data_IF_277021708789
#
_entry.id   IF_277021708789
#
_cell.length_a   1.000
_cell.length_b   1.000
_cell.length_c   1.000
_cell.angle_alpha   90.00
_cell.angle_beta   90.00
_cell.angle_gamma   90.00
#
_symmetry.space_group_name_H-M   'P 1'
#
loop_
_entity.id
_entity.type
_entity.pdbx_description
1 polymer ?
#
# COMPACT_ATOMS: atom_id res chain seq x y z
N UNK A 1 33.85 -22.10 -2.42
CA UNK A 1 34.64 -21.32 -3.05
C UNK A 1 34.42 -20.49 -4.18
N UNK A 2 32.65 -19.89 -3.97
CA UNK A 2 31.76 -19.92 -5.28
C UNK A 2 31.71 -18.54 -5.03
N UNK A 3 32.35 -17.45 -4.67
CA UNK A 3 32.15 -16.11 -4.38
C UNK A 3 33.43 -15.02 -4.89
N UNK A 4 34.88 -16.32 -5.78
CA UNK A 4 35.60 -14.92 -6.43
C UNK A 4 35.40 -14.12 -7.08
N UNK A 5 34.22 -13.89 -7.12
CA UNK A 5 33.76 -13.18 -8.49
C UNK A 5 32.57 -12.30 -8.46
N UNK A 6 32.05 -12.29 -7.03
CA UNK A 6 31.12 -11.75 -7.06
C UNK A 6 30.95 -10.28 -6.23
N UNK A 7 30.53 -9.02 -6.74
CA UNK A 7 30.66 -7.61 -5.59
C UNK A 7 29.36 -8.21 -4.39
N UNK A 8 30.57 -8.39 -3.41
CA UNK A 8 29.74 -8.65 -2.20
C UNK A 8 29.41 -7.19 -1.45
N UNK A 9 28.02 -6.91 -0.97
CA UNK A 9 28.06 -5.49 -0.56
C UNK A 9 27.35 -6.06 0.94
N UNK A 10 28.58 -5.54 1.90
CA UNK A 10 27.72 -6.36 3.56
C UNK A 10 26.41 -5.28 3.54
N UNK A 11 25.60 -5.86 4.34
CA UNK A 11 24.42 -4.58 4.88
C UNK A 11 24.39 -4.39 6.12
N UNK A 12 24.66 -3.34 6.80
CA UNK A 12 24.62 -2.99 8.25
C UNK A 12 23.33 -2.96 8.91
N UNK A 13 23.43 -3.55 10.39
CA UNK A 13 22.06 -2.94 10.94
C UNK A 13 21.24 -4.16 10.75
N UNK A 14 21.29 -5.31 10.01
CA UNK A 14 20.21 -6.46 9.55
C UNK A 14 19.93 -7.38 10.82
N UNK A 15 18.81 -7.76 10.98
CA UNK A 15 18.19 -8.71 11.75
C UNK A 15 18.56 -10.07 11.26
N UNK A 16 19.84 -10.57 11.42
CA UNK A 16 19.80 -11.98 10.42
C UNK A 16 18.83 -13.46 10.76
N UNK A 17 18.19 -13.08 11.92
CA UNK A 17 17.25 -13.96 12.23
C UNK A 17 15.80 -14.13 11.32
N UNK A 18 15.85 -12.49 10.85
CA UNK A 18 14.29 -12.57 10.08
C UNK A 18 14.85 -12.03 9.05
N UNK A 19 15.59 -12.05 8.41
CA UNK A 19 16.71 -12.02 7.36
C UNK A 19 15.77 -12.94 6.14
N UNK A 20 15.22 -11.91 5.04
CA UNK A 20 14.06 -12.98 4.07
C UNK A 20 14.38 -12.14 2.37
N UNK A 21 15.18 -13.20 1.44
CA UNK A 21 15.21 -12.55 0.33
C UNK A 21 13.41 -13.15 -0.14
N UNK A 22 12.60 -12.16 -1.14
CA UNK A 22 11.79 -12.19 -1.57
C UNK A 22 11.91 -12.97 -2.83
N UNK A 23 10.96 -14.42 -2.99
CA UNK A 23 11.26 -15.26 -3.89
C UNK A 23 11.29 -14.57 -4.98
N UNK A 24 9.70 -14.07 -4.82
CA UNK A 24 9.48 -13.50 -6.47
C UNK A 24 10.08 -12.31 -7.07
N UNK A 25 11.27 -11.53 -6.38
CA UNK A 25 12.28 -10.15 -6.30
C UNK A 25 13.13 -10.36 -5.86
N UNK A 26 14.41 -11.36 -6.47
CA UNK A 26 15.62 -11.41 -5.86
C UNK A 26 16.68 -10.11 -5.23
N UNK A 27 16.12 -9.06 -5.73
CA UNK A 27 16.75 -7.50 -5.80
C UNK A 27 15.81 -7.17 -4.57
N UNK A 28 15.16 -7.52 -3.61
CA UNK A 28 14.56 -7.19 -2.48
C UNK A 28 14.84 -8.09 -1.34
N UNK A 29 15.13 -7.86 -0.55
CA UNK A 29 14.64 -8.71 1.32
C UNK A 29 14.09 -7.56 2.02
N UNK A 30 14.11 -8.57 3.42
CA UNK A 30 13.39 -7.47 4.52
C UNK A 30 13.99 -8.18 5.64
N UNK A 31 13.90 -7.89 6.67
CA UNK A 31 13.98 -8.39 8.42
C UNK A 31 12.71 -7.91 8.71
N UNK A 32 12.40 -8.33 10.33
CA UNK A 32 11.63 -7.66 10.65
C UNK A 32 11.28 -6.01 11.41
N UNK A 33 12.36 -5.05 10.51
CA UNK A 33 12.79 -3.74 10.85
C UNK A 33 12.84 -3.19 9.51
N UNK A 34 13.62 -3.61 8.80
CA UNK A 34 13.71 -2.86 7.57
C UNK A 34 13.30 -3.74 6.20
N UNK A 35 13.59 -2.83 5.34
CA UNK A 35 13.19 -3.81 3.63
C UNK A 35 14.47 -3.24 3.06
N UNK A 36 15.40 -3.83 2.11
CA UNK A 36 16.21 -3.69 1.62
C UNK A 36 16.07 -3.60 -0.10
N UNK A 37 16.46 -3.13 -1.02
CA UNK A 37 16.72 -3.19 -2.47
C UNK A 37 18.16 -3.14 -2.61
N UNK A 38 18.53 -4.12 -3.58
CA UNK A 38 19.69 -4.12 -3.83
C UNK A 38 20.76 -4.13 -2.37
N UNK A 39 20.65 -4.82 -1.49
CA UNK A 39 21.39 -4.30 -0.69
C UNK A 39 21.18 -3.30 0.09
N UNK A 40 20.52 -2.65 -0.17
CA UNK A 40 19.74 -0.77 0.32
C UNK A 40 19.28 -0.74 1.23
N UNK A 41 19.01 -0.31 2.81
CA UNK A 41 17.56 -0.03 3.51
C UNK A 41 16.85 0.99 2.38
N UNK A 42 15.58 0.58 2.28
CA UNK A 42 14.78 1.52 1.80
C UNK A 42 14.06 2.25 2.64
N UNK A 43 14.89 3.38 2.80
CA UNK A 43 13.98 4.64 3.64
C UNK A 43 12.56 4.95 3.60
N UNK A 44 12.21 5.60 4.78
CA UNK A 44 10.50 5.77 4.59
C UNK A 44 10.54 6.98 3.66
N UNK A 45 9.92 7.00 2.52
CA UNK A 45 9.95 7.94 2.06
C UNK A 45 8.29 8.31 1.98
N UNK A 46 8.60 8.89 2.79
CA UNK A 46 6.93 9.92 2.77
C UNK A 46 7.26 11.16 2.44
N UNK A 47 6.62 12.51 1.80
CA UNK A 47 6.58 13.35 1.27
C UNK A 47 5.42 14.00 2.20
N UNK A 48 5.61 15.37 2.62
CA UNK A 48 4.66 15.79 3.87
C UNK A 48 4.03 17.13 2.36
N UNK A 49 2.79 17.16 2.60
CA UNK A 49 1.62 17.62 1.79
C UNK A 49 1.17 19.05 2.34
N UNK A 50 1.88 20.42 1.94
CA UNK A 50 1.47 21.65 2.76
C UNK A 50 0.45 22.30 2.28
N UNK A 51 -0.31 21.79 0.95
CA UNK A 51 -1.65 22.12 0.42
C UNK A 51 -2.87 21.97 0.97
N UNK A 52 -3.27 22.54 1.60
CA UNK A 52 -4.55 21.99 2.42
C UNK A 52 -5.51 21.94 1.68
N UNK A 53 -6.02 22.68 0.01
CA UNK A 53 -6.77 22.44 -0.48
C UNK A 53 -7.07 20.93 -1.25
N UNK A 54 -5.69 20.76 -2.09
CA UNK A 54 -5.00 19.55 -2.62
C UNK A 54 -5.55 18.05 -1.48
N UNK A 55 -4.73 18.22 -0.32
CA UNK A 55 -4.64 17.12 0.59
C UNK A 55 -6.56 17.03 0.92
N UNK A 56 -6.87 18.08 1.48
CA UNK A 56 -8.50 17.62 1.54
C UNK A 56 -9.38 16.84 0.35
N UNK A 57 -9.02 17.55 -0.92
CA UNK A 57 -9.48 16.50 -2.35
C UNK A 57 -9.15 15.16 -2.69
N UNK A 58 -7.61 14.99 -2.34
CA UNK A 58 -7.11 13.96 -2.75
C UNK A 58 -6.84 12.87 -1.63
N UNK A 59 -7.27 13.15 0.15
CA UNK A 59 -6.83 12.27 1.06
C UNK A 59 -7.33 11.19 0.64
N UNK A 60 -6.64 10.00 1.10
CA UNK A 60 -7.21 8.37 1.44
C UNK A 60 -7.16 8.06 -0.26
N UNK A 61 -6.65 8.93 -1.46
CA UNK A 61 -6.75 8.49 -2.69
C UNK A 61 -5.83 7.58 -2.97
N UNK A 62 -5.31 7.24 -4.15
CA UNK A 62 -3.98 6.94 -4.73
C UNK A 62 -3.93 7.71 -5.91
N UNK A 63 -3.02 8.60 -5.92
CA UNK A 63 -2.39 9.45 -6.95
C UNK A 63 -1.55 8.70 -7.90
N UNK A 64 -1.60 9.46 -9.52
CA UNK A 64 -0.40 8.45 -10.43
C UNK A 64 0.12 10.02 -11.37
N UNK A 65 1.65 10.59 -11.31
CA UNK A 65 1.75 11.17 -12.08
C UNK A 65 2.18 10.89 -13.50
N UNK A 66 0.81 11.27 -14.24
CA UNK A 66 0.83 10.81 -15.39
C UNK A 66 2.02 10.81 -16.41
N UNK A 67 2.47 11.75 -16.25
CA UNK A 67 3.85 12.70 -16.92
C UNK A 67 5.24 12.15 -16.39
N UNK A 68 5.13 11.31 -15.40
CA UNK A 68 6.25 10.66 -14.75
C UNK A 68 6.58 9.37 -14.77
N UNK A 69 7.02 8.24 -15.90
CA UNK A 69 6.82 7.12 -15.77
C UNK A 69 5.89 6.35 -14.86
N UNK A 70 4.35 6.59 -14.50
CA UNK A 70 3.57 6.09 -13.77
C UNK A 70 3.47 6.04 -12.34
N UNK A 71 4.81 7.15 -11.87
CA UNK A 71 5.10 6.94 -10.38
C UNK A 71 3.57 7.27 -9.74
N UNK A 72 3.30 6.38 -8.59
CA UNK A 72 2.20 6.21 -7.64
C UNK A 72 2.26 6.56 -6.40
N UNK A 73 1.61 7.26 -5.72
CA UNK A 73 1.77 7.54 -4.59
C UNK A 73 0.42 7.85 -3.00
N UNK A 74 0.36 6.37 -2.57
CA UNK A 74 -0.98 6.80 -1.25
C UNK A 74 -1.04 7.90 -0.92
N UNK A 75 -2.46 8.21 -0.39
CA UNK A 75 -2.32 9.92 0.24
C UNK A 75 -2.99 9.49 1.56
N UNK A 76 -2.13 9.38 2.68
CA UNK A 76 -2.68 9.16 3.87
C UNK A 76 -3.87 9.54 4.74
N UNK A 77 -5.15 9.69 5.06
CA UNK A 77 -6.52 10.23 4.90
C UNK A 77 -6.06 10.92 6.11
N UNK A 78 -5.72 10.24 6.97
CA UNK A 78 -5.10 10.91 8.78
C UNK A 78 -4.02 11.55 8.60
N UNK A 79 -2.73 11.46 8.13
CA UNK A 79 -2.20 12.03 8.05
C UNK A 79 -1.51 13.42 6.93
N UNK A 80 -0.90 14.64 7.09
CA UNK A 80 -0.71 15.43 5.90
C UNK A 80 0.56 14.72 4.56
N UNK A 81 0.39 13.53 4.78
CA UNK A 81 1.76 12.90 4.22
C UNK A 81 1.27 11.69 2.85
N UNK A 82 2.04 11.53 1.80
CA UNK A 82 1.96 10.98 0.79
C UNK A 82 3.32 9.80 0.72
N UNK A 83 3.06 8.75 0.96
CA UNK A 83 3.87 7.62 0.60
C UNK A 83 3.76 7.41 -1.10
N UNK A 84 5.08 7.15 -1.47
CA UNK A 84 5.15 6.43 -2.34
C UNK A 84 5.13 4.83 -2.48
N UNK A 85 4.45 4.60 -3.99
CA UNK A 85 4.46 3.08 -4.20
C UNK A 85 4.48 2.60 -5.72
N UNK A 86 5.98 3.46 -5.44
CA UNK A 86 7.07 2.91 -7.01
C UNK A 86 7.29 2.24 -7.59
N UNK A 87 6.93 0.82 -6.07
CA UNK A 87 7.36 -0.56 -6.88
C UNK A 87 6.10 -1.53 -6.00
N UNK A 88 6.00 -2.92 -6.90
CA UNK A 88 5.01 -3.90 -6.11
C UNK A 88 5.66 -3.71 -4.21
N UNK A 89 6.42 -4.27 -3.89
CA UNK A 89 7.27 -4.38 -2.70
C UNK A 89 7.54 -3.13 -1.80
N UNK A 90 7.55 -1.77 -2.07
CA UNK A 90 7.38 -0.73 -1.35
C UNK A 90 5.95 -0.50 -1.39
N UNK A 91 5.11 -0.55 -2.13
CA UNK A 91 3.47 -0.58 -2.31
C UNK A 91 3.21 -1.88 -1.07
N UNK A 92 2.98 -2.83 -1.14
CA UNK A 92 3.03 -3.57 -0.21
C UNK A 92 3.06 -3.23 1.36
N UNK A 93 4.21 -2.59 1.47
CA UNK A 93 4.94 -2.23 2.70
C UNK A 93 4.08 -1.58 3.16
N UNK A 94 4.04 -0.19 2.34
CA UNK A 94 3.17 1.37 2.85
C UNK A 94 1.75 0.48 3.07
N UNK A 95 1.36 -0.04 2.50
CA UNK A 95 -0.31 -0.90 2.77
C UNK A 95 -0.34 -1.34 3.99
N UNK A 96 1.07 -2.21 4.66
CA UNK A 96 0.91 -2.82 5.63
C UNK A 96 1.14 -1.68 7.29
N UNK A 97 2.42 -0.58 6.75
CA UNK A 97 2.65 0.00 7.89
C UNK A 97 1.60 1.17 8.04
N UNK A 98 0.68 1.71 6.67
CA UNK A 98 -0.37 2.39 7.01
C UNK A 98 -1.55 2.09 7.39
N UNK A 99 -1.49 0.73 7.76
CA UNK A 99 -2.75 -0.33 7.59
C UNK A 99 -3.47 -0.47 9.48
N UNK A 100 -4.60 0.13 9.55
CA UNK A 100 -4.88 0.35 10.67
C UNK A 100 -5.93 -1.45 10.99
N UNK A 101 -5.55 -1.93 12.38
CA UNK A 101 -6.25 -3.24 12.39
C UNK A 101 -7.66 -2.66 12.49
N UNK A 102 -8.33 -3.95 11.55
CA UNK A 102 -9.64 -4.45 11.82
C UNK A 102 -10.30 -5.77 12.04
N UNK A 103 -11.29 -5.91 12.91
CA UNK A 103 -12.04 -7.00 13.06
C UNK A 103 -12.53 -7.84 11.65
N UNK A 104 -12.34 -8.95 11.73
CA UNK A 104 -13.76 -9.40 10.71
C UNK A 104 -14.87 -9.10 10.58
N UNK A 105 -15.76 -9.00 11.58
CA UNK A 105 -17.25 -8.96 12.03
C UNK A 105 -17.24 -7.06 11.33
N UNK A 106 -16.54 -6.49 11.88
CA UNK A 106 -16.51 -5.10 10.71
C UNK A 106 -15.98 -4.98 9.76
N UNK A 107 -14.92 -5.65 9.26
CA UNK A 107 -14.39 -5.51 8.03
C UNK A 107 -15.63 -5.88 7.10
N UNK A 108 -16.60 -7.21 7.03
CA UNK A 108 -17.62 -7.05 6.67
C UNK A 108 -18.71 -6.69 6.38
N UNK A 109 -18.64 -5.40 7.11
CA UNK A 109 -19.04 -4.43 6.74
C UNK A 109 -19.34 -3.34 5.49
N UNK A 110 -18.41 -3.64 4.79
CA UNK A 110 -17.55 -2.76 3.80
C UNK A 110 -17.78 -3.68 2.90
N UNK A 111 -18.70 -3.31 1.32
CA UNK A 111 -18.94 -4.12 0.46
C UNK A 111 -17.94 -4.35 -0.02
N UNK A 112 -17.25 -5.61 -1.35
CA UNK A 112 -16.30 -6.07 -1.73
C UNK A 112 -16.57 -4.92 -3.27
N UNK A 113 -15.44 -4.51 -4.00
CA UNK A 113 -14.83 -3.94 -4.69
C UNK A 113 -14.18 -3.93 -6.42
N UNK A 114 -13.95 -5.26 -6.04
CA UNK A 114 -13.36 -6.02 -7.06
C UNK A 114 -13.81 -7.84 -7.47
N UNK A 115 -12.64 -8.52 -7.64
CA UNK A 115 -13.12 -9.87 -7.19
C UNK A 115 -12.93 -10.47 -5.56
N UNK A 116 -13.22 -11.61 -5.24
CA UNK A 116 -12.75 -11.86 -4.23
C UNK A 116 -11.33 -13.03 -4.31
N UNK A 117 -10.37 -12.83 -3.36
CA UNK A 117 -9.90 -13.95 -3.43
C UNK A 117 -9.77 -15.19 -3.94
N UNK A 118 -8.61 -15.45 -4.56
CA UNK A 118 -8.87 -17.26 -4.82
C UNK A 118 -9.82 -18.26 -4.23
N UNK A 119 -8.91 -18.04 -2.37
CA UNK A 119 -9.34 -19.09 -1.92
C UNK A 119 -10.28 -18.91 -1.08
N UNK A 120 -10.97 -17.79 -1.24
CA UNK A 120 -12.80 -17.38 -0.57
C UNK A 120 -13.37 -16.92 -1.88
N UNK A 121 -13.95 -17.79 -2.78
CA UNK A 121 -14.67 -16.99 -3.72
C UNK A 121 -16.54 -15.82 -2.72
N UNK A 122 -16.17 -16.46 -1.77
CA UNK A 122 -17.78 -16.13 -0.96
C UNK A 122 -17.31 -14.77 -0.19
N UNK A 123 -16.37 -13.88 -0.30
CA UNK A 123 -16.15 -12.97 0.46
C UNK A 123 -16.82 -11.96 0.82
N UNK A 124 -17.62 -11.75 0.08
CA UNK A 124 -18.69 -10.40 0.33
C UNK A 124 -20.27 -10.83 0.61
N UNK A 125 -20.33 -10.88 2.09
CA UNK A 125 -22.08 -11.10 2.43
C UNK A 125 -22.68 -10.30 2.39
N UNK A 126 -23.82 -9.42 1.40
CA UNK A 126 -24.45 -8.52 1.15
C UNK A 126 -25.35 -7.89 2.25
N UNK A 127 -25.56 -8.99 3.22
CA UNK A 127 -26.51 -8.46 4.56
C UNK A 127 -25.92 -8.05 5.60
N UNK A 128 -24.38 -8.25 5.54
CA UNK A 128 -24.07 -7.57 6.51
C UNK A 128 -22.98 -6.05 6.26
N UNK A 129 -23.21 -5.81 4.50
CA UNK A 129 -22.61 -4.68 4.33
C UNK A 129 -23.83 -3.45 4.93
N UNK A 130 -22.89 -2.24 5.33
CA UNK A 130 -23.47 -0.97 6.05
C UNK A 130 -23.13 0.23 5.47
N UNK A 131 -23.48 0.94 4.81
CA UNK A 131 -23.31 2.08 3.79
C UNK A 131 -22.69 2.82 4.55
N UNK A 132 -23.14 3.50 5.63
CA UNK A 132 -22.76 4.82 6.96
C UNK A 132 -21.13 4.55 7.20
N UNK A 133 -21.14 3.00 7.51
CA UNK A 133 -19.73 2.34 7.85
C UNK A 133 -18.46 2.66 6.69
N UNK A 134 -19.23 1.90 5.91
CA UNK A 134 -18.40 1.74 4.55
C UNK A 134 -17.91 3.49 4.50
N UNK A 135 -18.74 4.53 4.47
CA UNK A 135 -18.44 5.49 3.65
C UNK A 135 -17.26 6.25 4.65
N UNK A 136 -17.40 6.11 6.32
CA UNK A 136 -16.49 6.69 7.02
C UNK A 136 -15.08 6.00 6.97
N UNK A 137 -14.96 4.70 6.35
CA UNK A 137 -13.83 4.46 6.34
C UNK A 137 -13.06 4.71 4.90
N UNK A 138 -13.82 5.47 4.39
CA UNK A 138 -13.29 5.96 2.95
C UNK A 138 -11.48 6.19 3.02
N UNK A 139 -10.96 5.70 2.10
CA UNK A 139 -9.16 5.76 1.64
C UNK A 139 -8.56 5.20 2.90
N UNK A 140 -8.95 4.59 3.64
CA UNK A 140 -8.24 4.02 4.97
C UNK A 140 -7.34 2.55 4.65
N UNK A 141 -6.60 2.53 4.95
CA UNK A 141 -6.01 0.90 4.37
C UNK A 141 -6.63 -0.08 5.77
N UNK A 142 -6.55 -1.17 5.86
CA UNK A 142 -7.27 -2.35 6.42
C UNK A 142 -6.08 -3.01 6.90
N UNK A 143 -5.61 -3.65 8.41
CA UNK A 143 -5.32 -5.02 8.23
C UNK A 143 -6.51 -5.84 8.98
N UNK A 144 -6.42 -7.22 8.40
CA UNK A 144 -7.48 -8.55 9.63
C UNK A 144 -6.45 -8.52 10.52
N UNK A 145 -7.07 -8.38 11.44
CA UNK A 145 -6.01 -8.39 12.99
C UNK A 145 -6.63 -10.46 13.53
N UNK A 146 -7.92 -10.64 12.84
CA UNK A 146 -8.57 -11.80 12.81
C UNK A 146 -8.28 -12.84 12.17
N UNK A 147 -7.02 -12.98 11.25
CA UNK A 147 -6.70 -13.52 9.95
C UNK A 147 -5.41 -13.81 9.68
N UNK A 148 -5.41 -13.90 8.45
CA UNK A 148 -4.00 -13.87 7.94
C UNK A 148 -2.89 -12.54 7.88
N UNK A 149 -3.93 -11.45 8.41
CA UNK A 149 -3.01 -10.29 8.39
C UNK A 149 -3.35 -9.90 7.12
N UNK A 150 -4.59 -10.22 6.39
CA UNK A 150 -5.01 -9.46 5.25
C UNK A 150 -5.16 -8.14 5.16
N UNK A 151 -4.33 -7.17 3.40
CA UNK A 151 -4.66 -5.79 3.90
C UNK A 151 -5.94 -5.19 2.49
N UNK A 152 -6.52 -4.60 2.95
CA UNK A 152 -7.85 -3.97 2.25
C UNK A 152 -7.51 -2.51 2.19
N UNK A 153 -7.29 -2.04 0.76
CA UNK A 153 -8.00 -0.30 0.79
C UNK A 153 -9.49 -0.40 0.62
N UNK A 154 -9.93 0.62 1.13
CA UNK A 154 -11.27 0.72 1.10
C UNK A 154 -11.13 2.41 0.52
N UNK A 155 -11.60 2.25 -1.17
CA UNK A 155 -11.86 2.91 -2.27
C UNK A 155 -12.58 4.63 -2.12
N UNK A 156 -12.16 5.53 -1.85
CA UNK A 156 -12.52 7.35 -1.38
C UNK A 156 -14.11 7.05 -2.58
N UNK A 157 -13.72 6.62 -3.86
CA UNK A 157 -15.14 6.46 -4.50
C UNK A 157 -16.24 6.24 -4.64
N UNK A 158 -15.97 4.64 -3.90
CA UNK A 158 -17.19 3.80 -4.34
C UNK A 158 -17.43 3.29 -2.50
N UNK A 159 -16.34 3.55 -1.98
CA UNK A 159 -16.85 2.60 -0.52
C UNK A 159 -16.47 1.40 -0.61
N UNK A 160 -15.88 1.01 -1.24
CA UNK A 160 -15.95 -0.91 -1.90
C UNK A 160 -14.00 -1.16 -1.20
N UNK A 161 -14.07 -2.26 -0.37
CA UNK A 161 -12.56 -2.70 -0.24
C UNK A 161 -11.95 -3.45 -1.19
N UNK A 162 -10.89 -3.29 -1.57
CA UNK A 162 -10.30 -3.86 -2.50
C UNK A 162 -9.12 -4.71 -1.50
N UNK A 163 -9.20 -6.02 -2.02
CA UNK A 163 -8.02 -6.59 -1.32
C UNK A 163 -6.93 -7.05 -2.08
N UNK A 164 -5.52 -6.31 -0.77
CA UNK A 164 -4.03 -5.78 -1.53
C UNK A 164 -2.78 -6.89 -1.02
N UNK A 165 -3.44 -8.43 -0.86
CA UNK A 165 -2.65 -9.92 -0.59
C UNK A 165 -1.79 -9.88 -1.08
N UNK A 166 -1.23 -9.89 -2.27
CA UNK A 166 -0.22 -10.23 -2.72
C UNK A 166 0.61 -9.03 -3.18
N UNK A 167 1.57 -8.38 -3.23
CA UNK A 167 2.56 -7.34 -3.85
C UNK A 167 2.27 -6.83 -4.61
N UNK A 168 2.16 -7.74 -5.92
CA UNK A 168 1.82 -7.20 -7.56
C UNK A 168 0.54 -7.06 -7.91
N UNK A 169 -0.64 -7.33 -6.99
CA UNK A 169 -2.43 -7.57 -6.79
C UNK A 169 -2.56 -6.73 -6.59
N UNK A 170 -1.53 -5.83 -5.24
CA UNK A 170 -1.73 -4.87 -4.64
C UNK A 170 -1.64 -3.66 -5.76
N UNK A 171 -0.33 -3.77 -6.48
CA UNK A 171 0.33 -3.20 -7.03
C UNK A 171 -1.05 -2.65 -8.25
N UNK A 172 -1.35 -3.60 -9.18
CA UNK A 172 -2.12 -3.88 -10.12
C UNK A 172 -3.35 -2.55 -9.83
N UNK A 173 -3.84 -3.37 -9.04
CA UNK A 173 -4.78 -2.55 -8.41
C UNK A 173 -5.20 -1.23 -7.28
N UNK A 174 -3.94 -1.09 -7.47
CA UNK A 174 -3.59 0.48 -6.90
C UNK A 174 -3.47 1.26 -8.50
N UNK A 175 -2.92 0.76 -9.13
CA UNK A 175 -2.68 1.32 -10.71
C UNK A 175 -4.04 1.74 -11.33
N UNK A 176 -4.89 0.56 -11.23
CA UNK A 176 -6.17 0.63 -11.60
C UNK A 176 -7.28 1.65 -10.86
N UNK A 177 -6.83 1.31 -9.84
CA UNK A 177 -8.41 2.98 -8.97
C UNK A 177 -7.17 4.09 -8.31
N UNK A 178 -5.85 4.11 -9.06
CA UNK A 178 -5.01 5.43 -9.14
C UNK A 178 -5.97 6.48 -9.68
N UNK A 179 -5.84 7.77 -9.25
CA UNK A 179 -6.33 9.13 -9.88
C UNK A 179 -5.18 9.88 -10.37
N UNK A 180 -5.35 10.26 -11.74
CA UNK A 180 -3.83 10.86 -12.35
C UNK A 180 -3.65 12.38 -11.70
N UNK A 181 -2.95 12.81 -11.84
CA UNK A 181 -2.47 14.14 -11.11
C UNK A 181 -1.17 14.35 -12.03
N UNK A 182 -1.33 15.87 -12.82
CA UNK A 182 0.16 16.56 -13.29
C UNK A 182 0.74 17.13 -12.48
N UNK A 183 2.11 17.35 -12.90
CA UNK A 183 3.40 17.10 -12.41
C UNK A 183 3.09 19.27 -11.86
N UNK A 184 2.21 19.79 -12.13
CA UNK A 184 2.17 21.27 -11.55
C UNK A 184 1.05 20.99 -10.11
N UNK A 185 0.05 20.21 -10.57
CA UNK A 185 -0.40 20.14 -9.16
C UNK A 185 0.31 19.19 -7.96
N UNK A 186 1.00 18.05 -8.57
CA UNK A 186 1.77 17.07 -7.43
C UNK A 186 2.61 18.50 -6.65
N UNK A 187 3.88 19.23 -7.75
CA UNK A 187 4.47 20.40 -6.88
C UNK A 187 3.87 21.37 -6.31
N UNK A 188 2.79 21.66 -6.63
CA UNK A 188 1.76 22.44 -5.70
C UNK A 188 1.32 21.37 -4.57
N UNK A 189 1.57 20.49 -4.31
CA UNK A 189 1.41 19.75 -3.15
C UNK A 189 2.17 19.61 -1.61
N UNK A 190 3.36 19.75 -2.38
CA UNK A 190 4.75 19.82 -1.60
C UNK A 190 5.36 21.11 -1.36
N UNK A 191 5.23 21.99 -2.35
CA UNK A 191 6.06 23.31 -1.99
C UNK A 191 5.09 24.01 -0.77
#
# INVERSE_FOLDING_TARGET
EDYKNCNISPIENVDKKSFEVFKEDNEYAMDKTNMYFKGKILSKQSLNITNNSLYNSLKGKIILKTESKGEAYYINPNKKEMYSLSRPVIAFRVMREQGVGITNANLEKIPVGGNCPSYNQNCDIQSSNNSKFATSQKGKIFLQVEGSGEAWYINPNNAKRYFLGRPTDAFNIMKTLGLGISNANFDRMIK
#
